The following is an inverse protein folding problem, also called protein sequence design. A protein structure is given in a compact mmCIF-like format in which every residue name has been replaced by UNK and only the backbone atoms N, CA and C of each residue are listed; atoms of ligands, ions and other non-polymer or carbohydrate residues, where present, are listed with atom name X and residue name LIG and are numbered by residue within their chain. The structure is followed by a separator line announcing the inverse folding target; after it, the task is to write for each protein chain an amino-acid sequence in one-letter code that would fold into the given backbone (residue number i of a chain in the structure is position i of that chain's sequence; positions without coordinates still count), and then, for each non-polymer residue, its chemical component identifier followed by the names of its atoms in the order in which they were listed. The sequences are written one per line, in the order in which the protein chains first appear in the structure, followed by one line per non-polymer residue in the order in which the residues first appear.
data_IF_954643444540
#
_entry.id   IF_954643444540
#
_cell.length_a   1.000
_cell.length_b   1.000
_cell.length_c   1.000
_cell.angle_alpha   90.00
_cell.angle_beta   90.00
_cell.angle_gamma   90.00
#
_symmetry.space_group_name_H-M   'P 1'
#
loop_
_entity.id
_entity.type
_entity.pdbx_description
1 polymer ?
#
# COMPACT_ATOMS: atom_id res chain seq x y z
N UNK A 1 -60.44 16.90 26.91
CA UNK A 1 -59.15 16.74 26.84
C UNK A 1 -58.69 15.74 27.89
N UNK A 2 -56.74 15.06 27.73
CA UNK A 2 -56.33 14.60 28.02
C UNK A 2 -56.60 12.74 27.34
N UNK A 3 -56.44 12.58 26.47
CA UNK A 3 -56.02 11.56 26.11
C UNK A 3 -55.03 11.93 24.89
N UNK A 4 -53.39 12.03 24.88
CA UNK A 4 -52.29 12.13 23.96
C UNK A 4 -51.26 12.84 25.05
N UNK A 5 -50.57 12.03 26.23
CA UNK A 5 -49.56 12.41 26.76
C UNK A 5 -48.37 11.32 27.48
N UNK A 6 -48.44 9.95 26.84
CA UNK A 6 -47.77 9.50 26.99
C UNK A 6 -46.73 8.54 25.76
N UNK A 7 -45.90 8.46 25.70
CA UNK A 7 -45.17 7.79 24.59
C UNK A 7 -45.31 6.40 24.50
N UNK A 8 -45.58 5.96 23.18
CA UNK A 8 -45.09 4.52 22.87
C UNK A 8 -43.62 4.73 23.03
N UNK A 9 -42.80 3.68 24.19
CA UNK A 9 -41.80 3.65 23.85
C UNK A 9 -41.61 2.64 22.64
N UNK A 10 -40.90 3.27 21.76
CA UNK A 10 -40.71 2.27 20.11
C UNK A 10 -39.98 0.75 20.96
N UNK A 11 -40.89 -0.32 20.11
CA UNK A 11 -40.21 -1.44 20.75
C UNK A 11 -38.93 -1.26 20.21
N UNK A 12 -38.60 -2.44 21.59
CA UNK A 12 -37.03 -2.41 21.59
C UNK A 12 -36.47 -2.55 19.89
N UNK A 13 -35.77 -2.12 19.21
CA UNK A 13 -35.06 -2.76 18.00
C UNK A 13 -33.81 -3.95 18.34
N UNK A 14 -33.91 -4.64 18.25
CA UNK A 14 -32.87 -5.68 17.78
C UNK A 14 -31.91 -4.96 17.37
N UNK A 15 -30.48 -5.14 17.62
CA UNK A 15 -29.65 -4.93 16.86
C UNK A 15 -29.87 -5.30 14.82
N UNK A 16 -29.93 -4.24 14.41
CA UNK A 16 -30.26 -3.95 12.92
C UNK A 16 -29.32 -5.11 12.02
N UNK A 17 -30.13 -6.28 11.55
CA UNK A 17 -29.68 -7.18 11.37
C UNK A 17 -29.27 -6.65 10.01
N UNK A 18 -27.92 -6.34 9.46
CA UNK A 18 -27.81 -6.07 8.34
C UNK A 18 -28.66 -7.04 7.32
N UNK A 19 -29.49 -6.55 6.43
CA UNK A 19 -30.09 -7.05 5.59
C UNK A 19 -29.44 -7.75 4.42
N UNK A 20 -30.03 -9.03 3.89
CA UNK A 20 -28.98 -9.60 2.72
C UNK A 20 -29.39 -8.65 1.58
N UNK A 21 -30.25 -7.96 1.35
CA UNK A 21 -30.40 -6.79 0.74
C UNK A 21 -28.88 -5.73 1.03
N UNK A 22 -28.92 -5.58 1.88
CA UNK A 22 -28.09 -4.38 2.13
C UNK A 22 -26.42 -4.80 1.99
N UNK A 23 -26.21 -6.20 2.27
CA UNK A 23 -24.87 -7.16 1.88
C UNK A 23 -24.59 -6.83 0.32
N UNK A 24 -25.76 -6.97 -0.47
CA UNK A 24 -25.54 -7.50 -1.56
C UNK A 24 -25.50 -5.96 -2.69
N UNK A 25 -25.90 -5.09 -1.66
CA UNK A 25 -26.01 -3.31 -2.36
C UNK A 25 -24.33 -2.81 -2.01
N UNK A 26 -23.66 -3.73 -0.77
CA UNK A 26 -22.10 -2.89 -1.05
C UNK A 26 -21.47 -3.87 -1.66
N UNK A 27 -21.93 -5.10 -1.88
CA UNK A 27 -21.11 -5.87 -2.75
C UNK A 27 -20.92 -5.31 -4.04
N UNK A 28 -21.87 -4.95 -4.70
CA UNK A 28 -22.22 -4.23 -5.89
C UNK A 28 -21.56 -2.65 -6.36
N UNK A 29 -21.72 -2.22 -5.45
CA UNK A 29 -20.87 -0.83 -4.86
C UNK A 29 -19.24 -1.15 -5.15
N UNK A 30 -18.90 -1.81 -4.13
CA UNK A 30 -17.32 -2.43 -4.18
C UNK A 30 -16.68 -2.91 -5.46
N UNK A 31 -17.37 -3.46 -6.28
CA UNK A 31 -17.30 -4.44 -7.97
C UNK A 31 -17.43 -2.96 -8.89
N UNK A 32 -18.28 -2.20 -8.64
CA UNK A 32 -18.23 -0.59 -9.30
C UNK A 32 -17.54 0.09 -8.91
N UNK A 33 -16.85 0.57 -8.40
CA UNK A 33 -15.85 0.87 -7.43
C UNK A 33 -14.42 0.39 -8.61
N UNK A 34 -14.26 -0.82 -8.07
CA UNK A 34 -12.95 -1.72 -9.08
C UNK A 34 -13.06 -1.29 -10.30
N UNK A 35 -14.26 -1.11 -10.92
CA UNK A 35 -14.12 -1.32 -12.14
C UNK A 35 -13.93 -0.24 -13.12
N UNK A 36 -14.76 0.93 -12.05
CA UNK A 36 -14.28 2.69 -12.23
C UNK A 36 -12.42 2.69 -12.14
N UNK A 37 -12.06 2.29 -10.97
CA UNK A 37 -10.59 2.10 -10.43
C UNK A 37 -9.82 1.70 -12.21
N UNK A 38 -10.21 0.37 -12.62
CA UNK A 38 -9.13 0.24 -13.63
C UNK A 38 -9.77 0.98 -14.94
N UNK A 39 -10.86 1.65 -15.25
CA UNK A 39 -11.17 2.57 -16.10
C UNK A 39 -10.41 3.87 -16.01
N UNK A 40 -10.11 4.23 -14.84
CA UNK A 40 -9.33 5.73 -14.44
C UNK A 40 -8.06 5.13 -14.43
N UNK A 41 -7.39 4.32 -14.53
CA UNK A 41 -5.94 3.37 -15.11
C UNK A 41 -6.02 3.27 -16.42
N UNK A 42 -7.01 2.42 -17.35
CA UNK A 42 -6.58 3.00 -18.44
C UNK A 42 -6.36 3.78 -18.96
N UNK A 43 -7.23 4.54 -18.66
CA UNK A 43 -7.07 6.31 -19.30
C UNK A 43 -6.16 7.26 -18.99
N UNK A 44 -5.49 6.83 -17.29
CA UNK A 44 -3.90 7.48 -17.33
C UNK A 44 -3.40 6.91 -18.43
N UNK A 45 -2.96 5.48 -18.51
CA UNK A 45 -1.78 5.24 -19.10
C UNK A 45 -2.02 5.57 -20.47
N UNK A 46 -2.98 5.89 -21.08
CA UNK A 46 -3.05 6.56 -22.71
C UNK A 46 -2.56 7.77 -22.34
N UNK A 47 -3.02 8.63 -21.81
CA UNK A 47 -2.50 10.04 -21.32
C UNK A 47 -1.12 10.05 -21.34
N UNK A 48 -0.56 8.90 -20.26
CA UNK A 48 0.74 8.96 -20.00
C UNK A 48 1.53 8.83 -21.51
N UNK A 49 1.04 7.74 -22.38
CA UNK A 49 1.91 7.45 -23.29
C UNK A 49 1.60 8.77 -24.71
N UNK A 50 0.44 9.44 -24.58
CA UNK A 50 0.06 10.74 -25.39
C UNK A 50 1.36 11.89 -24.95
N UNK A 51 1.49 12.32 -23.67
CA UNK A 51 2.49 12.80 -23.06
C UNK A 51 4.10 12.85 -23.66
N UNK A 52 4.07 11.65 -23.49
CA UNK A 52 5.47 11.20 -24.02
C UNK A 52 6.15 11.51 -25.34
N UNK A 53 4.65 10.77 -26.30
CA UNK A 53 4.75 11.12 -27.50
C UNK A 53 4.70 12.46 -27.78
N UNK A 54 4.03 13.87 -27.05
CA UNK A 54 4.58 14.95 -27.23
C UNK A 54 6.14 15.63 -26.42
N UNK A 55 6.71 15.05 -25.78
CA UNK A 55 7.90 15.08 -25.70
C UNK A 55 8.40 14.56 -26.58
N UNK A 56 8.50 13.91 -27.33
CA UNK A 56 9.61 13.15 -28.05
C UNK A 56 9.43 14.00 -29.40
N UNK A 57 8.16 14.56 -29.70
CA UNK A 57 7.69 16.07 -30.54
C UNK A 57 8.77 17.22 -30.35
N UNK A 58 8.51 17.53 -29.15
CA UNK A 58 9.64 18.32 -28.54
C UNK A 58 10.45 18.54 -28.45
N UNK A 59 11.34 17.46 -28.64
CA UNK A 59 12.82 16.66 -28.22
C UNK A 59 13.01 17.19 -30.22
N UNK A 60 12.28 16.46 -30.92
CA UNK A 60 12.36 16.73 -32.62
C UNK A 60 12.36 18.40 -32.84
N UNK A 61 11.58 18.84 -32.54
CA UNK A 61 11.55 20.43 -32.69
C UNK A 61 12.69 21.16 -32.64
N UNK A 62 13.08 20.98 -31.43
CA UNK A 62 14.51 21.80 -30.52
C UNK A 62 15.43 21.22 -31.63
N UNK A 63 16.03 19.92 -32.22
CA UNK A 63 16.99 19.62 -32.72
C UNK A 63 16.78 20.04 -34.22
N UNK A 64 15.74 20.73 -34.88
CA UNK A 64 15.50 21.45 -36.19
C UNK A 64 15.38 22.68 -35.57
N UNK A 65 15.68 23.40 -34.50
CA UNK A 65 15.98 24.50 -34.05
C UNK A 65 14.12 25.45 -33.92
N UNK A 66 12.98 24.74 -34.17
CA UNK A 66 11.62 25.13 -34.44
C UNK A 66 11.18 25.40 -32.99
N UNK A 67 11.67 26.38 -32.35
CA UNK A 67 11.33 26.53 -31.06
C UNK A 67 10.00 27.32 -30.92
N UNK A 68 9.29 27.69 -31.59
CA UNK A 68 7.67 28.01 -31.50
C UNK A 68 7.12 26.44 -31.41
N UNK A 69 7.13 25.77 -32.30
CA UNK A 69 6.69 24.31 -32.56
C UNK A 69 6.89 23.53 -31.24
N UNK A 70 8.38 23.33 -30.91
CA UNK A 70 8.83 23.12 -29.61
C UNK A 70 8.01 23.47 -28.30
N UNK A 71 7.97 25.31 -28.14
CA UNK A 71 6.94 25.72 -26.64
C UNK A 71 5.66 24.94 -27.35
N UNK A 72 5.24 24.73 -28.02
CA UNK A 72 3.54 24.26 -27.79
C UNK A 72 3.01 22.86 -27.42
N UNK A 73 4.38 21.78 -28.03
CA UNK A 73 4.67 20.65 -27.48
C UNK A 73 4.52 20.41 -26.41
N UNK A 74 5.59 20.88 -25.57
CA UNK A 74 5.39 21.39 -23.85
C UNK A 74 4.25 21.80 -23.29
N UNK A 75 3.94 22.74 -24.24
CA UNK A 75 2.46 23.11 -23.35
C UNK A 75 1.49 22.43 -23.46
N UNK A 76 1.14 21.53 -24.30
CA UNK A 76 0.56 20.47 -24.59
C UNK A 76 0.67 19.19 -23.78
N UNK A 77 1.93 18.96 -23.33
CA UNK A 77 2.68 18.04 -22.36
C UNK A 77 2.11 18.49 -20.95
N UNK A 78 2.60 19.84 -20.24
CA UNK A 78 2.08 20.08 -19.74
C UNK A 78 0.24 19.84 -18.89
N UNK A 79 -0.34 19.59 -19.93
CA UNK A 79 -2.13 20.05 -19.88
C UNK A 79 -2.22 18.59 -19.47
N UNK A 80 -1.22 17.96 -20.41
CA UNK A 80 -1.54 16.03 -19.93
C UNK A 80 -0.91 15.61 -18.87
N UNK A 81 0.08 16.07 -18.31
CA UNK A 81 0.57 16.12 -16.56
C UNK A 81 -0.67 16.82 -15.84
N UNK A 82 -1.73 17.55 -15.98
CA UNK A 82 -2.42 18.26 -15.12
C UNK A 82 -3.69 17.04 -15.39
N UNK A 83 -3.92 16.87 -16.27
CA UNK A 83 -5.18 15.83 -16.51
C UNK A 83 -4.26 14.52 -15.94
N UNK A 84 -3.85 14.22 -16.03
CA UNK A 84 -3.04 12.99 -15.28
C UNK A 84 -2.94 13.16 -13.70
N UNK A 85 -1.90 13.70 -13.40
CA UNK A 85 -2.12 14.39 -11.55
C UNK A 85 -4.21 14.07 -11.27
N UNK A 86 -4.88 14.53 -12.12
CA UNK A 86 -6.55 14.58 -11.34
C UNK A 86 -6.90 13.14 -11.56
N UNK A 87 -6.19 12.81 -12.21
CA UNK A 87 -6.99 10.85 -12.72
C UNK A 87 -6.17 10.35 -11.37
N UNK A 88 -4.57 10.55 -11.23
CA UNK A 88 -4.19 9.95 -9.73
C UNK A 88 -5.23 10.24 -8.43
N UNK A 89 -5.42 11.56 -8.27
CA UNK A 89 -6.38 11.59 -7.23
C UNK A 89 -7.37 11.41 -7.19
N UNK A 90 -8.04 10.99 -8.36
CA UNK A 90 -9.81 10.38 -8.26
C UNK A 90 -9.42 8.98 -7.98
N UNK A 91 -8.16 7.82 -8.40
CA UNK A 91 -7.96 6.77 -8.23
C UNK A 91 -8.38 6.65 -7.00
N UNK A 92 -7.21 7.02 -6.33
CA UNK A 92 -6.87 7.03 -4.75
C UNK A 92 -8.32 7.48 -4.08
N UNK A 93 -8.97 8.31 -4.10
CA UNK A 93 -10.36 8.72 -3.67
C UNK A 93 -11.04 7.39 -4.33
N UNK A 94 -11.35 6.70 -4.80
CA UNK A 94 -12.14 5.32 -5.44
C UNK A 94 -11.43 4.37 -4.31
N UNK A 95 -10.60 4.03 -4.52
CA UNK A 95 -9.38 3.32 -3.54
C UNK A 95 -10.14 3.15 -1.91
N UNK A 96 -9.67 4.31 -1.73
CA UNK A 96 -9.78 5.15 -0.10
C UNK A 96 -11.87 4.38 0.07
N UNK A 97 -12.21 4.71 -0.74
CA UNK A 97 -13.88 4.10 -0.72
C UNK A 97 -14.07 2.68 -1.16
N UNK A 98 -13.51 2.12 -1.69
CA UNK A 98 -13.23 1.00 -1.65
C UNK A 98 -13.07 0.07 -0.44
N UNK A 99 -11.65 0.38 0.17
CA UNK A 99 -11.33 -0.36 1.06
C UNK A 99 -12.22 0.05 2.32
N UNK A 100 -12.79 1.27 2.66
CA UNK A 100 -13.85 1.58 3.97
C UNK A 100 -15.31 0.51 3.43
N UNK A 101 -15.72 -0.12 1.79
CA UNK A 101 -16.44 -0.42 2.04
C UNK A 101 -16.22 -2.05 2.29
N UNK A 102 -15.07 -2.55 1.98
CA UNK A 102 -14.67 -4.01 2.66
C UNK A 102 -14.27 -3.91 3.91
N UNK A 103 -13.70 -2.77 4.61
CA UNK A 103 -14.09 -2.63 6.52
C UNK A 103 -15.08 -2.68 6.92
N UNK A 104 -16.26 -2.10 6.16
CA UNK A 104 -17.77 -2.02 6.91
C UNK A 104 -18.72 -3.56 6.37
N UNK A 105 -18.09 -4.31 5.75
CA UNK A 105 -18.35 -5.53 5.38
C UNK A 105 -18.07 -6.74 6.11
N UNK A 106 -16.67 -6.58 6.14
CA UNK A 106 -16.28 -7.53 7.04
C UNK A 106 -16.49 -7.35 9.04
N UNK A 107 -16.64 -5.68 9.41
CA UNK A 107 -17.82 -5.42 10.16
C UNK A 107 -18.75 -5.88 10.32
N UNK A 108 -19.82 -6.15 9.46
CA UNK A 108 -21.34 -6.19 9.45
C UNK A 108 -20.84 -7.60 9.75
N UNK A 109 -20.06 -8.95 8.77
CA UNK A 109 -19.95 -10.23 9.13
C UNK A 109 -19.54 -10.88 10.37
N UNK A 110 -18.98 -9.55 11.01
CA UNK A 110 -18.59 -10.08 11.96
C UNK A 110 -19.40 -10.06 13.27
N UNK A 111 -20.33 -8.85 13.47
CA UNK A 111 -21.37 -8.43 14.50
C UNK A 111 -22.48 -9.30 14.01
N UNK A 112 -22.98 -9.93 12.73
CA UNK A 112 -23.79 -10.87 12.35
C UNK A 112 -23.57 -12.20 12.98
N UNK A 113 -22.32 -12.85 13.22
CA UNK A 113 -21.50 -13.83 13.78
C UNK A 113 -22.10 -13.78 15.28
N UNK A 114 -21.45 -12.73 15.63
CA UNK A 114 -21.68 -12.76 17.20
C UNK A 114 -22.67 -13.07 17.95
N UNK A 115 -24.06 -12.03 16.93
CA UNK A 115 -25.26 -12.04 17.30
C UNK A 115 -25.99 -13.63 17.25
N UNK A 116 -25.35 -14.21 16.06
CA UNK A 116 -25.68 -15.95 15.80
C UNK A 116 -25.24 -16.64 17.18
N UNK A 117 -23.65 -16.27 17.48
CA UNK A 117 -23.43 -16.84 18.62
C UNK A 117 -24.02 -16.72 20.02
N UNK A 118 -24.37 -15.31 20.18
CA UNK A 118 -25.09 -15.48 21.39
C UNK A 118 -26.49 -15.84 21.73
N UNK A 119 -26.81 -15.83 20.41
CA UNK A 119 -28.44 -16.24 20.38
C UNK A 119 -28.20 -17.91 21.12
N UNK A 120 -27.27 -18.73 20.57
CA UNK A 120 -27.14 -20.23 20.36
C UNK A 120 -26.36 -20.28 21.93
N UNK A 121 -25.42 -19.55 22.53
CA UNK A 121 -25.20 -19.36 23.82
C UNK A 121 -26.63 -19.05 24.65
N UNK A 122 -27.55 -18.13 24.34
CA UNK A 122 -28.53 -18.37 24.92
C UNK A 122 -29.72 -19.20 24.98
N UNK A 123 -29.62 -19.99 24.07
CA UNK A 123 -30.53 -21.09 23.49
C UNK A 123 -29.32 -22.25 24.69
N UNK A 124 -28.38 -22.25 24.43
CA UNK A 124 -27.91 -23.48 25.57
C UNK A 124 -28.07 -23.22 27.14
N UNK A 125 -27.81 -21.87 27.38
CA UNK A 125 -28.19 -21.54 28.75
C UNK A 125 -29.46 -21.70 28.97
N UNK A 126 -30.39 -21.55 28.58
CA UNK A 126 -32.02 -22.15 28.52
C UNK A 126 -32.17 -23.33 28.80
N UNK A 127 -31.14 -24.35 28.19
CA UNK A 127 -30.81 -26.22 28.33
C UNK A 127 -30.57 -26.11 29.50
N UNK A 128 -29.26 -25.42 29.75
CA UNK A 128 -28.75 -25.43 30.64
C UNK A 128 -29.80 -25.45 32.57
N UNK A 129 -30.02 -23.94 32.62
CA UNK A 129 -30.62 -23.35 33.21
C UNK A 129 -32.26 -24.78 34.02
N UNK A 130 -32.30 -25.69 32.85
CA UNK A 130 -32.98 -27.13 34.04
C UNK A 130 -32.64 -27.69 34.96
N UNK A 131 -31.36 -27.51 34.85
CA UNK A 131 -30.35 -28.43 35.94
C UNK A 131 -29.83 -27.71 36.94
N UNK A 132 -29.28 -27.03 36.78
CA UNK A 132 -28.23 -26.34 38.21
C UNK A 132 -28.00 -24.64 37.74
N UNK A 133 -29.04 -23.64 38.85
CA UNK A 133 -29.08 -22.33 38.39
C UNK A 133 -27.83 -22.08 39.34
N UNK A 134 -27.45 -22.29 40.62
CA UNK A 134 -26.15 -21.62 41.61
C UNK A 134 -24.39 -21.43 40.73
N UNK A 135 -24.20 -22.89 39.84
CA UNK A 135 -23.26 -22.69 39.56
C UNK A 135 -22.98 -21.78 37.70
N UNK A 136 -24.02 -21.51 37.64
CA UNK A 136 -24.30 -20.72 36.41
C UNK A 136 -24.45 -19.18 36.58
N UNK A 137 -25.31 -19.09 38.01
CA UNK A 137 -24.97 -17.39 38.11
C UNK A 137 -23.40 -16.96 38.18
N UNK A 138 -22.30 -17.41 38.88
CA UNK A 138 -21.20 -17.22 39.31
C UNK A 138 -20.43 -17.31 37.96
N UNK A 139 -20.42 -18.27 36.71
CA UNK A 139 -19.90 -18.17 35.37
C UNK A 139 -20.68 -17.02 34.46
N UNK A 140 -22.44 -16.50 34.68
CA UNK A 140 -22.50 -15.90 33.76
C UNK A 140 -21.87 -14.39 34.27
N UNK A 141 -21.40 -13.75 35.62
CA UNK A 141 -20.88 -13.48 36.55
C UNK A 141 -19.49 -12.99 36.00
N UNK A 142 -18.94 -14.07 35.66
CA UNK A 142 -16.95 -13.65 34.56
C UNK A 142 -17.66 -13.42 33.26
N UNK A 143 -18.68 -14.10 32.83
CA UNK A 143 -19.09 -13.49 31.33
C UNK A 143 -19.43 -12.45 31.38
N UNK A 144 -20.29 -11.84 32.07
CA UNK A 144 -20.26 -10.18 32.25
C UNK A 144 -19.04 -9.06 31.68
N UNK A 145 -18.32 -9.25 32.57
CA UNK A 145 -16.36 -8.90 32.77
C UNK A 145 -16.38 -9.19 31.67
N UNK A 146 -16.41 -10.27 31.24
CA UNK A 146 -16.17 -10.52 29.57
C UNK A 146 -16.58 -9.78 28.39
N UNK A 147 -17.73 -9.33 29.04
CA UNK A 147 -18.76 -8.41 27.71
C UNK A 147 -18.05 -6.95 28.19
N UNK A 148 -17.82 -6.68 28.96
CA UNK A 148 -16.88 -5.56 29.67
C UNK A 148 -15.56 -4.99 28.83
N UNK A 149 -15.19 -5.94 29.42
CA UNK A 149 -13.50 -5.75 28.19
C UNK A 149 -14.12 -6.03 26.42
N UNK A 150 -15.27 -6.45 26.15
CA UNK A 150 -15.27 -6.67 24.82
C UNK A 150 -15.71 -5.09 24.34
N UNK A 151 -16.88 -4.31 25.38
CA UNK A 151 -16.84 -2.76 25.29
C UNK A 151 -15.78 -1.49 25.18
N UNK A 152 -14.94 -2.38 25.69
CA UNK A 152 -13.21 -1.57 25.61
C UNK A 152 -12.85 -1.59 24.69
N UNK A 153 -12.46 -3.39 24.17
CA UNK A 153 -11.86 -3.81 22.56
C UNK A 153 -12.93 -2.61 21.77
N UNK A 154 -14.24 -3.25 21.71
CA UNK A 154 -14.75 -2.26 20.67
C UNK A 154 -15.36 -0.52 21.06
N UNK A 155 -14.40 -0.34 21.86
CA UNK A 155 -14.90 1.78 22.28
C UNK A 155 -13.61 2.08 21.40
N UNK A 156 -12.77 1.29 20.42
CA UNK A 156 -12.36 1.61 19.00
C UNK A 156 -12.85 0.66 18.19
N UNK A 157 -13.76 0.67 17.57
CA UNK A 157 -14.11 -0.36 16.52
C UNK A 157 -13.81 0.12 15.08
N UNK A 158 -13.48 1.69 15.12
CA UNK A 158 -12.69 2.66 14.24
C UNK A 158 -10.91 2.68 15.05
N UNK A 159 -10.47 1.98 14.95
CA UNK A 159 -8.97 2.88 15.22
C UNK A 159 -8.72 3.45 13.80
N UNK A 160 -9.33 4.58 13.89
CA UNK A 160 -9.14 5.83 13.19
C UNK A 160 -8.43 6.75 14.24
N UNK A 161 -7.99 6.18 14.92
CA UNK A 161 -7.04 6.46 15.58
C UNK A 161 -5.68 5.87 15.00
N UNK A 162 -5.41 5.40 13.75
CA UNK A 162 -4.02 5.84 13.19
C UNK A 162 -3.83 7.75 13.56
N UNK A 163 -3.67 8.20 14.11
CA UNK A 163 -2.85 9.20 13.91
C UNK A 163 -1.41 8.14 13.52
N UNK A 164 -1.20 7.98 12.27
CA UNK A 164 -0.08 7.49 11.78
C UNK A 164 0.35 9.43 12.41
N UNK A 165 1.73 9.24 12.45
CA UNK A 165 2.46 10.87 12.82
C UNK A 165 3.10 10.85 11.43
N UNK A 166 2.69 11.82 10.57
CA UNK A 166 2.89 12.17 9.75
C UNK A 166 4.82 12.77 9.55
N UNK A 167 5.45 12.87 10.75
CA UNK A 167 6.40 12.65 11.20
C UNK A 167 7.42 11.45 11.31
N UNK A 168 6.57 10.26 11.10
CA UNK A 168 7.28 8.94 11.43
C UNK A 168 7.18 8.56 10.17
N UNK A 169 6.07 8.73 9.13
CA UNK A 169 6.04 7.92 8.20
C UNK A 169 6.60 8.71 7.30
N UNK A 170 7.01 10.18 7.25
CA UNK A 170 8.32 11.17 6.83
C UNK A 170 9.57 10.56 6.47
N UNK A 171 9.86 10.04 8.47
CA UNK A 171 11.27 9.11 8.46
C UNK A 171 11.42 8.23 7.97
N UNK A 172 10.33 7.54 7.67
CA UNK A 172 10.42 5.96 7.02
C UNK A 172 10.51 6.37 5.12
N UNK A 173 9.70 7.27 5.29
CA UNK A 173 9.82 7.67 3.28
C UNK A 173 11.65 8.09 3.15
N UNK A 174 11.87 9.23 4.04
CA UNK A 174 13.81 9.25 3.37
C UNK A 174 14.37 8.46 4.17
N UNK A 175 13.74 7.38 4.91
CA UNK A 175 14.78 6.22 4.71
C UNK A 175 15.08 5.38 3.81
N UNK A 176 14.05 5.17 3.26
CA UNK A 176 13.74 4.35 2.04
C UNK A 176 14.23 5.55 0.83
N UNK A 177 14.05 6.73 0.54
CA UNK A 177 14.96 7.15 -0.41
C UNK A 177 16.32 7.18 -0.44
N UNK A 178 16.72 7.40 1.13
CA UNK A 178 18.52 7.11 1.33
C UNK A 178 18.69 5.82 0.54
N UNK A 179 17.98 5.01 0.96
CA UNK A 179 18.34 3.07 0.51
C UNK A 179 18.57 2.69 -0.89
N UNK A 180 17.48 3.74 -1.62
CA UNK A 180 17.84 3.60 -2.89
C UNK A 180 18.33 4.39 -3.65
N UNK A 181 18.75 5.71 -3.05
CA UNK A 181 19.98 6.51 -3.75
C UNK A 181 21.55 5.58 -3.30
N UNK A 182 21.90 5.09 -2.08
CA UNK A 182 22.78 4.27 -1.74
C UNK A 182 22.85 3.20 -2.90
N UNK A 183 21.96 2.56 -3.33
CA UNK A 183 21.65 1.29 -4.13
C UNK A 183 22.35 2.16 -5.47
N UNK A 184 21.65 3.01 -5.72
CA UNK A 184 21.80 3.70 -7.44
C UNK A 184 23.92 4.34 -7.40
N UNK A 185 23.64 4.75 -6.31
CA UNK A 185 25.62 5.18 -5.75
C UNK A 185 26.86 4.23 -6.11
N UNK A 186 26.39 2.91 -5.49
CA UNK A 186 26.43 1.95 -5.55
C UNK A 186 26.94 1.11 -6.54
N UNK A 187 26.38 1.49 -7.99
CA UNK A 187 25.87 1.31 -9.18
C UNK A 187 27.19 1.61 -9.82
N UNK A 188 28.56 0.84 -10.11
CA UNK A 188 29.67 1.74 -10.88
C UNK A 188 29.60 2.84 -11.72
N UNK A 189 29.83 3.96 -11.61
CA UNK A 189 29.69 4.94 -12.92
C UNK A 189 30.54 4.29 -13.94
N UNK A 190 29.72 4.57 -15.44
CA UNK A 190 30.55 4.02 -16.82
C UNK A 190 31.49 4.51 -16.68
N UNK A 191 33.09 4.59 -16.53
CA UNK A 191 34.49 5.21 -16.53
C UNK A 191 34.68 6.01 -18.08
N UNK A 192 34.43 7.20 -17.59
CA UNK A 192 34.92 7.64 -19.42
C UNK A 192 36.42 7.18 -19.92
N UNK A 193 36.94 6.95 -20.77
CA UNK A 193 37.55 6.65 -21.82
C UNK A 193 38.41 7.75 -22.71
N UNK A 194 38.84 8.59 -21.77
CA UNK A 194 39.57 9.89 -22.23
C UNK A 194 41.01 9.63 -22.16
N UNK A 195 41.52 9.61 -23.24
CA UNK A 195 43.12 9.63 -23.18
C UNK A 195 43.75 10.99 -23.86
N UNK A 196 44.42 11.41 -22.21
CA UNK A 196 45.05 12.27 -22.09
C UNK A 196 46.96 11.80 -23.07
N UNK A 197 47.20 13.35 -24.01
CA UNK A 197 48.40 13.27 -24.16
C UNK A 197 49.85 13.69 -23.66
N UNK A 198 50.52 12.41 -23.38
CA UNK A 198 51.31 12.71 -22.61
C UNK A 198 52.66 13.86 -23.29
N UNK A 199 53.08 14.83 -22.64
CA UNK A 199 53.93 15.51 -22.89
C UNK A 199 55.14 15.00 -22.64
N UNK A 200 56.28 14.77 -22.72
CA UNK A 200 57.64 14.58 -22.67
C UNK A 200 58.66 14.94 -21.44
N UNK A 201 58.97 14.90 -20.45
CA UNK A 201 60.58 15.50 -19.62
C UNK A 201 60.92 13.89 -19.56
N UNK A 202 62.74 13.74 -19.87
CA UNK A 202 63.21 12.50 -19.86
C UNK A 202 63.77 12.76 -18.18
N UNK A 203 63.97 11.83 -17.25
CA UNK A 203 65.24 10.90 -16.40
C UNK A 203 65.29 9.54 -16.23
N UNK A 204 66.29 9.29 -16.44
CA UNK A 204 66.88 8.36 -16.36
C UNK A 204 66.81 6.60 -15.93
N UNK A 205 67.42 5.79 -17.01
CA UNK A 205 66.77 4.31 -17.26
C UNK A 205 67.82 3.62 -15.57
N UNK A 206 66.41 2.90 -15.31
CA UNK A 206 66.76 1.89 -14.19
C UNK A 206 66.44 0.34 -14.60
N UNK A 207 67.01 -0.94 -14.31
CA UNK A 207 66.86 -1.64 -14.77
C UNK A 207 65.44 -3.24 -14.24
N UNK A 208 65.03 -3.43 -15.54
CA UNK A 208 63.48 -4.52 -15.79
C UNK A 208 63.55 -5.44 -14.43
N UNK A 209 63.07 -5.68 -13.46
CA UNK A 209 62.87 -6.48 -12.26
C UNK A 209 61.54 -7.28 -13.19
N UNK A 210 61.78 -8.27 -13.52
CA UNK A 210 60.39 -9.29 -14.02
C UNK A 210 59.70 -9.93 -12.40
N UNK A 211 58.16 -10.12 -13.07
CA UNK A 211 57.13 -10.46 -12.14
C UNK A 211 57.35 -11.46 -10.88
N UNK A 212 57.40 -11.51 -9.89
CA UNK A 212 57.40 -12.96 -9.49
C UNK A 212 56.66 -13.67 -9.87
N UNK A 213 57.00 -15.25 -9.93
CA UNK A 213 56.46 -16.44 -9.79
C UNK A 213 54.85 -16.53 -8.44
N UNK A 214 54.03 -16.62 -8.84
CA UNK A 214 53.13 -17.58 -8.27
C UNK A 214 53.47 -18.41 -7.03
N UNK A 215 52.90 -18.40 -6.04
CA UNK A 215 53.58 -19.36 -5.04
C UNK A 215 52.89 -20.57 -5.39
N UNK A 216 53.24 -22.23 -5.11
CA UNK A 216 52.53 -23.36 -4.94
C UNK A 216 51.14 -23.09 -4.39
N UNK A 217 51.18 -22.46 -3.13
CA UNK A 217 49.68 -22.31 -2.69
C UNK A 217 48.55 -21.32 -3.39
N UNK A 218 49.00 -20.76 -4.31
CA UNK A 218 48.22 -19.24 -5.05
C UNK A 218 47.41 -20.66 -6.05
N UNK A 219 48.86 -21.46 -6.44
CA UNK A 219 48.59 -22.23 -8.15
C UNK A 219 47.46 -23.43 -7.70
N UNK A 220 47.48 -23.97 -6.05
CA UNK A 220 46.88 -25.26 -5.36
C UNK A 220 45.39 -24.86 -5.20
N UNK A 221 45.04 -23.08 -4.75
CA UNK A 221 43.95 -22.64 -4.48
C UNK A 221 43.20 -22.38 -5.73
N UNK A 222 43.85 -22.07 -6.69
CA UNK A 222 43.13 -21.91 -8.37
C UNK A 222 42.89 -23.04 -9.11
N UNK A 223 43.42 -24.30 -8.19
CA UNK A 223 43.05 -25.86 -8.77
C UNK A 223 41.40 -25.89 -8.08
N UNK A 224 41.77 -25.57 -6.85
CA UNK A 224 40.59 -26.28 -6.58
C UNK A 224 39.07 -25.73 -6.60
N UNK A 225 38.99 -24.03 -6.69
CA UNK A 225 38.04 -23.57 -7.41
C UNK A 225 37.80 -23.74 -8.20
N UNK A 226 38.65 -23.94 -9.09
CA UNK A 226 38.01 -24.52 -10.86
C UNK A 226 37.94 -26.70 -10.73
N UNK A 227 37.91 -26.98 -9.96
CA UNK A 227 37.10 -28.37 -9.20
C UNK A 227 35.71 -27.78 -9.18
N UNK A 228 35.76 -26.85 -7.90
CA UNK A 228 34.55 -27.15 -7.65
C UNK A 228 33.36 -26.28 -8.46
N UNK A 229 33.96 -25.90 -9.58
CA UNK A 229 33.11 -24.78 -10.88
C UNK A 229 32.92 -25.98 -12.09
N UNK A 230 32.86 -27.39 -11.92
CA UNK A 230 32.76 -28.42 -12.88
C UNK A 230 31.54 -28.92 -12.25
#
# INVERSE_FOLDING_TARGET
MFKKLFGQKPPATGIPQATAAAANKTISAIQNLTEHEETLEKRKELLEKRMEAELEKAKEFTRLKKKAQALQCLKKKKLLENEISNLDNMIMRVSEQRMMLEGQRTTTEVVSSMHTAALAAKDNMKAMKIENVDKVVDEINETTDQMRQLNEVFANPLGLGTDLDEDELMGELEELEASELDKELLQPAPVPTAKVPAASEKMPSVPQKQKPAKTAEELELEALEAEMAA
#
